data_IF_758465174242
#
_entry.id   IF_758465174242
#
_cell.length_a   1.000
_cell.length_b   1.000
_cell.length_c   1.000
_cell.angle_alpha   90.00
_cell.angle_beta   90.00
_cell.angle_gamma   90.00
#
_symmetry.space_group_name_H-M   'P 1'
#
loop_
_entity.id
_entity.type
_entity.pdbx_description
1 polymer ?
#
# COMPACT_ATOMS: atom_id res chain seq x y z
N UNK A 1 37.32 -31.01 27.11
CA UNK A 1 36.75 -31.49 25.48
C UNK A 1 34.88 -31.19 25.72
N UNK A 2 34.83 -32.27 26.24
CA UNK A 2 32.74 -32.23 26.30
C UNK A 2 32.11 -30.83 26.35
N UNK A 3 32.24 -30.05 27.55
CA UNK A 3 31.79 -28.79 27.36
C UNK A 3 31.88 -27.47 26.61
N UNK A 4 33.19 -27.99 25.63
CA UNK A 4 33.38 -26.68 24.21
C UNK A 4 32.28 -27.46 23.60
N UNK A 5 32.10 -28.47 23.36
CA UNK A 5 30.85 -28.92 22.20
C UNK A 5 29.75 -28.67 22.79
N UNK A 6 29.28 -28.40 24.15
CA UNK A 6 27.91 -28.16 24.18
C UNK A 6 27.43 -26.79 24.07
N UNK A 7 28.36 -26.13 24.74
CA UNK A 7 28.67 -24.28 24.63
C UNK A 7 28.63 -23.99 22.94
N UNK A 8 29.69 -24.65 22.27
CA UNK A 8 28.91 -24.45 20.79
C UNK A 8 27.80 -25.04 20.17
N UNK A 9 27.30 -25.68 20.14
CA UNK A 9 25.53 -26.68 19.96
C UNK A 9 25.10 -25.42 20.51
N UNK A 10 24.62 -24.71 21.47
CA UNK A 10 23.65 -24.29 22.02
C UNK A 10 23.59 -22.41 21.66
N UNK A 11 25.25 -22.37 21.23
CA UNK A 11 25.37 -20.80 20.66
C UNK A 11 25.05 -20.67 19.48
N UNK A 12 24.84 -22.37 18.38
CA UNK A 12 24.22 -22.40 17.01
C UNK A 12 22.88 -22.29 17.64
N UNK A 13 21.94 -22.86 17.91
CA UNK A 13 20.92 -22.90 17.76
C UNK A 13 20.05 -21.72 18.11
N UNK A 14 20.93 -20.96 19.25
CA UNK A 14 20.22 -19.83 19.59
C UNK A 14 20.37 -18.37 17.93
N UNK A 15 21.55 -18.70 17.62
CA UNK A 15 21.45 -17.37 16.07
C UNK A 15 20.49 -18.07 15.01
N UNK A 16 20.05 -19.68 14.94
CA UNK A 16 19.17 -19.82 14.08
C UNK A 16 17.68 -19.51 14.53
N UNK A 17 17.59 -19.47 15.91
CA UNK A 17 16.23 -19.08 16.23
C UNK A 17 16.37 -17.91 15.82
N UNK A 18 16.93 -17.20 16.23
CA UNK A 18 17.07 -15.33 15.85
C UNK A 18 16.52 -15.21 14.32
N UNK A 19 17.56 -15.46 13.53
CA UNK A 19 17.34 -15.39 12.27
C UNK A 19 15.67 -15.86 11.35
N UNK A 20 15.26 -17.24 12.06
CA UNK A 20 13.68 -17.82 12.08
C UNK A 20 13.22 -16.83 12.38
N UNK A 21 12.93 -16.27 13.52
CA UNK A 21 11.54 -15.36 14.28
C UNK A 21 11.82 -13.97 12.79
N UNK A 22 13.20 -13.11 12.92
CA UNK A 22 13.38 -12.23 12.10
C UNK A 22 12.76 -12.02 10.25
N UNK A 23 12.92 -13.38 10.12
CA UNK A 23 12.54 -14.05 8.66
C UNK A 23 10.94 -14.05 8.42
N UNK A 24 10.45 -14.91 10.04
CA UNK A 24 8.87 -14.63 10.22
C UNK A 24 8.47 -13.10 10.25
N UNK A 25 8.98 -12.15 11.00
CA UNK A 25 8.59 -11.58 11.06
C UNK A 25 8.63 -10.39 9.96
N UNK A 26 9.43 -10.13 8.89
CA UNK A 26 9.33 -9.66 7.66
C UNK A 26 8.55 -10.17 6.59
N UNK A 27 7.96 -11.34 6.54
CA UNK A 27 7.28 -12.22 5.50
C UNK A 27 6.03 -11.71 6.14
N UNK A 28 5.63 -11.79 7.49
CA UNK A 28 4.10 -11.12 7.72
C UNK A 28 4.11 -9.35 7.75
N UNK A 29 4.98 -8.65 8.13
CA UNK A 29 5.06 -7.06 7.56
C UNK A 29 4.61 -7.65 5.91
N UNK A 30 4.91 -7.61 5.06
CA UNK A 30 5.31 -7.80 3.54
C UNK A 30 3.69 -8.51 3.40
N UNK A 31 2.90 -9.37 4.45
CA UNK A 31 1.81 -10.17 3.97
C UNK A 31 0.81 -8.72 4.18
N UNK A 32 1.20 -8.13 5.42
CA UNK A 32 -0.08 -6.88 5.93
C UNK A 32 -0.08 -5.54 4.76
N UNK A 33 1.55 -5.43 3.81
CA UNK A 33 1.65 -4.52 3.52
C UNK A 33 1.01 -4.49 1.85
N UNK A 34 1.02 -5.93 1.30
CA UNK A 34 0.02 -6.08 0.40
C UNK A 34 -1.14 -6.48 0.28
N UNK A 35 -1.33 -6.68 1.55
CA UNK A 35 -3.54 -6.83 2.14
C UNK A 35 -3.60 -5.06 2.11
N UNK A 36 -2.81 -4.55 2.77
CA UNK A 36 -3.11 -2.86 2.74
C UNK A 36 -3.05 -2.47 0.79
N UNK A 37 -2.29 -2.97 0.05
CA UNK A 37 -2.46 -2.51 -1.40
C UNK A 37 -3.68 -3.13 -2.16
N UNK A 38 -3.84 -4.76 -1.28
CA UNK A 38 -5.51 -4.80 -2.25
C UNK A 38 -6.31 -4.17 -1.62
N UNK A 39 -6.52 -4.08 -0.15
CA UNK A 39 -7.72 -3.07 0.15
C UNK A 39 -8.10 -1.96 -0.54
N UNK A 40 -6.95 -0.88 -1.21
CA UNK A 40 -6.80 0.51 -1.89
C UNK A 40 -7.09 0.08 -2.75
N UNK A 41 -7.04 -1.00 -3.84
CA UNK A 41 -7.07 -1.30 -5.17
C UNK A 41 -8.58 -2.32 -5.32
N UNK A 42 -9.16 -2.29 -4.20
CA UNK A 42 -10.56 -3.10 -4.11
C UNK A 42 -11.53 -1.89 -3.97
N UNK A 43 -10.86 -0.99 -2.94
CA UNK A 43 -11.61 0.36 -2.82
C UNK A 43 -12.00 1.04 -3.88
N UNK A 44 -10.75 1.05 -5.08
CA UNK A 44 -11.12 2.03 -5.86
C UNK A 44 -11.73 1.60 -7.33
N UNK A 45 -11.34 -0.08 -7.02
CA UNK A 45 -12.94 -0.43 -8.16
C UNK A 45 -14.04 -0.64 -7.66
N UNK A 46 -14.15 -0.67 -5.98
CA UNK A 46 -16.07 -0.29 -5.87
C UNK A 46 -16.21 1.03 -6.41
N UNK A 47 -15.38 1.84 -5.93
CA UNK A 47 -15.96 3.58 -5.84
C UNK A 47 -16.53 4.27 -7.79
N UNK A 48 -15.65 2.61 -8.42
CA UNK A 48 -15.77 2.89 -9.89
C UNK A 48 -17.06 2.21 -10.09
N UNK A 49 -17.41 1.14 -9.31
CA UNK A 49 -18.63 0.61 -9.55
C UNK A 49 -19.81 1.13 -9.29
N UNK A 50 -19.36 2.07 -7.99
CA UNK A 50 -21.05 3.10 -7.87
C UNK A 50 -21.29 4.53 -8.79
N UNK A 51 -20.24 4.53 -8.97
CA UNK A 51 -20.20 5.88 -10.12
C UNK A 51 -20.10 5.23 -11.57
N UNK A 52 -20.41 6.29 -12.66
CA UNK A 52 -21.12 5.93 -13.83
C UNK A 52 -19.42 6.93 -14.36
N UNK A 53 -19.02 5.83 -15.90
CA UNK A 53 -17.92 6.06 -15.74
C UNK A 53 -17.66 8.01 -16.09
N UNK A 54 -18.45 8.49 -16.40
CA UNK A 54 -18.09 9.79 -17.25
C UNK A 54 -18.10 10.84 -15.64
N UNK A 55 -18.82 10.38 -14.37
CA UNK A 55 -18.86 10.97 -13.13
C UNK A 55 -17.73 10.54 -12.72
N UNK A 56 -17.09 9.23 -12.17
CA UNK A 56 -15.84 8.90 -11.73
C UNK A 56 -14.67 9.69 -12.55
N UNK A 57 -14.37 9.85 -13.72
CA UNK A 57 -13.35 10.35 -14.29
C UNK A 57 -13.61 11.81 -14.28
N UNK A 58 -14.51 12.56 -14.24
CA UNK A 58 -14.54 14.03 -14.20
C UNK A 58 -14.46 14.28 -12.70
N UNK A 59 -14.30 13.37 -11.79
CA UNK A 59 -14.21 13.80 -10.37
C UNK A 59 -12.76 13.81 -10.41
N UNK A 60 -12.08 13.22 -10.62
CA UNK A 60 -10.39 12.68 -10.47
C UNK A 60 -9.82 13.78 -11.83
N UNK A 61 -10.51 14.30 -13.02
CA UNK A 61 -9.89 14.77 -13.49
C UNK A 61 -10.19 16.62 -13.01
N UNK A 62 -10.99 17.05 -11.95
CA UNK A 62 -11.20 17.95 -11.81
C UNK A 62 -10.53 18.35 -10.32
N UNK A 63 -9.77 17.30 -9.64
CA UNK A 63 -8.78 16.80 -8.44
C UNK A 63 -7.30 17.09 -9.34
N UNK A 64 -7.50 16.86 -10.63
CA UNK A 64 -5.52 17.19 -10.72
C UNK A 64 -5.00 15.60 -11.65
N UNK A 65 -4.73 15.43 -12.64
CA UNK A 65 -3.90 14.64 -12.89
C UNK A 65 -2.75 15.13 -13.46
N UNK A 66 -1.13 14.45 -12.43
CA UNK A 66 -0.92 12.95 -11.65
C UNK A 66 -1.67 13.51 -10.30
N UNK A 67 -2.36 12.77 -9.57
CA UNK A 67 -2.97 12.94 -8.22
C UNK A 67 -1.81 12.00 -7.11
N UNK A 68 -1.59 12.72 -6.44
CA UNK A 68 -0.94 11.54 -5.19
C UNK A 68 -1.55 11.79 -3.68
N UNK A 69 -2.65 10.45 -3.33
CA UNK A 69 -2.95 10.75 -2.33
C UNK A 69 -2.18 9.93 -0.73
N UNK A 70 -2.00 10.19 0.08
CA UNK A 70 -1.67 9.78 1.57
C UNK A 70 -3.14 8.95 1.85
N UNK A 71 -2.92 7.89 2.46
CA UNK A 71 -4.82 7.75 2.74
C UNK A 71 -4.43 6.45 4.22
N UNK A 72 -4.43 7.55 5.32
CA UNK A 72 -4.27 6.41 6.61
C UNK A 72 -5.39 6.05 6.93
N UNK A 73 -6.52 6.19 6.10
CA UNK A 73 -8.18 5.81 6.80
C UNK A 73 -8.69 5.56 5.36
N UNK A 74 -9.38 4.34 4.76
CA UNK A 74 -9.89 4.48 3.14
C UNK A 74 -11.39 5.21 3.26
N UNK A 75 -11.12 6.29 2.56
CA UNK A 75 -12.33 7.19 2.42
C UNK A 75 -13.63 6.00 2.13
N UNK A 76 -14.81 6.67 2.89
CA UNK A 76 -15.85 6.00 2.71
C UNK A 76 -16.86 5.99 1.17
N UNK A 77 -16.22 7.59 0.51
CA UNK A 77 -17.38 8.09 -0.32
C UNK A 77 -16.25 8.68 -1.49
N UNK A 78 -16.30 8.91 -2.66
CA UNK A 78 -15.17 9.36 -3.67
C UNK A 78 -14.92 11.11 -2.92
N UNK A 79 -16.23 11.44 -2.69
CA UNK A 79 -16.30 12.49 -2.34
C UNK A 79 -15.05 13.44 -0.95
N UNK A 80 -15.48 12.18 -0.14
CA UNK A 80 -13.97 12.37 0.75
C UNK A 80 -12.67 12.35 0.50
N UNK A 81 -12.20 11.64 -1.08
CA UNK A 81 -11.00 11.41 -1.24
C UNK A 81 -10.40 12.42 -1.42
N UNK A 82 -11.60 12.96 -2.66
CA UNK A 82 -11.08 14.72 -3.52
C UNK A 82 -10.56 15.38 -2.52
N UNK A 83 -11.32 15.66 -1.40
CA UNK A 83 -10.61 16.42 -0.29
C UNK A 83 -9.92 16.43 0.46
N UNK A 84 -9.05 15.13 0.07
CA UNK A 84 -7.65 15.14 0.48
C UNK A 84 -6.66 15.63 0.04
N UNK A 85 -5.97 16.32 0.93
CA UNK A 85 -3.99 17.07 0.35
C UNK A 85 -3.85 16.27 -0.77
N UNK A 86 -3.50 16.57 -2.09
CA UNK A 86 -2.75 16.02 -3.05
C UNK A 86 -0.88 16.49 -2.92
N UNK A 87 -0.77 15.26 -1.75
CA UNK A 87 0.62 14.94 -1.43
C UNK A 87 1.07 13.64 -1.30
N UNK A 88 2.34 13.43 -1.00
CA UNK A 88 2.81 12.18 -0.64
C UNK A 88 2.52 12.03 1.23
N UNK A 89 3.05 10.55 1.60
CA UNK A 89 3.08 10.57 3.32
C UNK A 89 4.06 10.94 3.95
N UNK A 90 3.89 11.14 4.38
CA UNK A 90 4.89 11.44 5.92
C UNK A 90 4.96 10.69 6.81
N UNK A 91 6.76 10.34 6.92
CA UNK A 91 6.97 9.39 7.99
C UNK A 91 6.59 9.56 9.17
N UNK A 92 5.68 10.43 9.24
CA UNK A 92 5.76 10.80 11.10
C UNK A 92 4.44 10.79 11.50
N UNK A 93 3.35 11.31 10.36
CA UNK A 93 2.39 11.52 10.76
C UNK A 93 1.08 10.66 9.97
N UNK A 94 1.73 9.88 9.32
CA UNK A 94 0.60 9.20 7.94
C UNK A 94 0.51 7.94 8.30
N UNK A 95 0.88 7.63 9.30
CA UNK A 95 1.19 6.01 9.43
C UNK A 95 -0.56 5.45 9.48
N UNK A 96 -0.82 4.29 8.66
CA UNK A 96 -1.80 3.41 8.74
C UNK A 96 -2.59 2.66 10.18
N UNK A 97 -3.21 3.46 10.84
CA UNK A 97 -3.77 3.30 12.22
C UNK A 97 -3.06 3.17 13.34
N UNK A 98 -2.25 4.07 13.34
CA UNK A 98 -1.18 3.70 14.32
C UNK A 98 -0.10 2.02 14.01
N UNK A 99 0.21 1.79 12.41
CA UNK A 99 0.89 0.97 12.19
C UNK A 99 1.90 1.53 11.09
N UNK A 100 3.06 1.36 11.58
CA UNK A 100 4.57 1.59 10.48
C UNK A 100 4.35 1.54 9.05
N UNK A 101 2.88 1.99 8.83
CA UNK A 101 3.08 1.53 6.83
C UNK A 101 2.72 2.70 6.73
N UNK A 102 3.20 3.43 5.43
CA UNK A 102 2.13 4.62 4.61
C UNK A 102 1.37 3.81 3.34
N UNK A 103 0.54 4.82 3.13
CA UNK A 103 0.23 4.17 1.79
C UNK A 103 -0.29 5.49 1.00
N UNK A 104 -0.18 5.12 -0.18
CA UNK A 104 -0.18 6.08 -0.77
C UNK A 104 -1.08 5.93 -2.21
N UNK A 105 -1.89 6.73 -2.95
CA UNK A 105 -2.78 6.53 -4.08
C UNK A 105 -2.33 7.23 -4.55
N UNK A 106 -1.65 6.76 -6.22
CA UNK A 106 -1.16 7.53 -7.24
C UNK A 106 -2.36 7.03 -8.41
N UNK A 107 -2.64 8.28 -9.03
CA UNK A 107 -3.59 7.92 -10.33
C UNK A 107 -3.41 8.92 -11.57
N UNK A 108 -3.23 8.23 -12.89
CA UNK A 108 -3.06 9.35 -14.03
C UNK A 108 -4.15 8.85 -14.42
N UNK A 109 -4.41 9.87 -15.79
CA UNK A 109 -5.72 9.68 -16.61
C UNK A 109 -5.22 10.20 -17.89
N UNK A 110 -3.74 8.73 -18.89
CA UNK A 110 -4.09 9.14 -19.87
C UNK A 110 -4.66 9.42 -21.13
N UNK A 111 -5.95 9.30 -21.09
CA UNK A 111 -6.52 9.09 -22.24
C UNK A 111 -7.86 9.02 -21.34
N UNK A 112 -9.19 9.65 -22.42
CA UNK A 112 -10.45 10.20 -21.42
C UNK A 112 -11.48 8.18 -21.34
N UNK A 113 -11.03 7.68 -21.89
CA UNK A 113 -11.23 5.93 -21.44
C UNK A 113 -10.11 5.30 -20.14
N UNK A 114 -9.36 5.57 -19.95
CA UNK A 114 -8.37 4.77 -18.88
C UNK A 114 -7.76 6.06 -18.17
N UNK A 115 -7.80 5.25 -16.84
CA UNK A 115 -7.08 5.23 -15.56
C UNK A 115 -5.99 4.72 -15.24
N UNK A 116 -5.28 5.08 -14.94
CA UNK A 116 -3.84 4.08 -14.30
C UNK A 116 -4.16 4.32 -12.86
N UNK A 117 -3.97 3.67 -12.11
CA UNK A 117 -4.06 3.79 -10.62
C UNK A 117 -2.90 2.87 -9.45
N UNK A 118 -2.21 3.42 -9.30
CA UNK A 118 -0.67 2.44 -8.58
C UNK A 118 -1.45 2.54 -7.08
N UNK A 119 -1.03 1.77 -6.62
CA UNK A 119 -1.03 1.67 -4.92
C UNK A 119 0.73 1.21 -4.41
N UNK A 120 1.11 2.48 -3.48
CA UNK A 120 2.25 2.23 -2.95
C UNK A 120 2.19 1.54 -1.69
N UNK A 121 2.86 1.08 -0.66
CA UNK A 121 2.95 0.60 0.48
C UNK A 121 4.10 0.76 1.22
N UNK A 122 4.77 1.48 1.85
CA UNK A 122 6.20 1.23 2.26
C UNK A 122 5.83 1.54 3.62
N UNK A 123 6.69 0.73 4.24
CA UNK A 123 7.16 0.66 5.84
C UNK A 123 9.03 0.59 5.85
N UNK A 124 9.02 0.54 7.23
CA UNK A 124 10.30 0.45 7.75
C UNK A 124 10.74 -0.87 8.60
N UNK A 125 11.35 -1.44 8.14
CA UNK A 125 12.08 -2.81 8.56
C UNK A 125 13.79 -2.55 9.42
N UNK A 126 13.71 -2.48 11.16
CA UNK A 126 15.18 -1.33 11.50
C UNK A 126 15.20 0.10 10.57
N UNK A 127 16.78 -0.41 9.78
CA UNK A 127 17.22 0.87 8.99
C UNK A 127 16.74 0.90 7.29
N UNK A 128 15.95 -0.38 7.09
CA UNK A 128 15.56 -0.01 5.92
C UNK A 128 14.25 -0.21 5.75
N UNK A 129 14.07 0.94 4.67
CA UNK A 129 12.71 1.30 3.93
C UNK A 129 12.25 0.04 2.96
N UNK A 130 11.27 -0.72 2.86
CA UNK A 130 10.56 -1.72 1.96
C UNK A 130 9.45 -1.11 1.25
N UNK A 131 9.15 -1.40 0.35
CA UNK A 131 7.88 -1.13 -0.53
C UNK A 131 7.33 -2.15 -0.93
N UNK A 132 5.87 -2.29 -0.90
CA UNK A 132 5.16 -3.13 -1.97
C UNK A 132 4.22 -2.00 -2.74
N UNK A 133 4.41 -2.51 -4.31
CA UNK A 133 3.41 -1.40 -5.44
C UNK A 133 2.00 -2.54 -6.18
N UNK A 134 1.20 -1.91 -6.22
CA UNK A 134 0.21 -2.63 -7.20
C UNK A 134 0.20 -1.72 -8.00
N UNK A 135 -0.13 -1.84 -9.68
CA UNK A 135 -0.59 -0.99 -10.46
C UNK A 135 -1.65 -1.44 -11.14
N UNK A 136 -3.16 -0.93 -11.42
CA UNK A 136 -4.02 -2.09 -12.46
C UNK A 136 -4.60 -0.93 -13.08
N UNK A 137 -5.05 -0.96 -14.32
CA UNK A 137 -5.74 -0.03 -15.42
C UNK A 137 -6.89 -0.35 -15.60
N UNK A 138 -7.71 0.73 -15.09
CA UNK A 138 -9.68 0.62 -14.99
C UNK A 138 -9.30 1.19 -16.98
N UNK A 139 -10.34 0.82 -17.68
CA UNK A 139 -11.00 1.01 -18.74
C UNK A 139 -12.46 1.62 -19.11
N UNK A 140 -12.59 2.63 -19.69
CA UNK A 140 -14.01 2.41 -19.86
C UNK A 140 -14.27 1.19 -20.73
N UNK A 141 -15.85 0.27 -20.15
CA UNK A 141 -16.88 -0.52 -20.85
C UNK A 141 -17.17 0.35 -22.36
N UNK A 142 -17.17 -0.18 -23.25
CA UNK A 142 -18.60 -0.07 -23.58
C UNK A 142 -19.53 -0.58 -23.46
N UNK A 143 -20.55 -0.49 -23.15
CA UNK A 143 -21.87 -0.44 -23.07
C UNK A 143 -22.79 -1.01 -24.31
N UNK A 144 -22.24 -2.27 -24.63
CA UNK A 144 -23.49 -2.25 -26.01
C UNK A 144 -24.78 -2.67 -26.31
#
# INVERSE_FOLDING_TARGET
MAITIVVLGISSLTTLNSFVVRNQRRSAERAEAIKFSQESMEWFKIMRQRLSWDAFYQVLLADGSPGVYCLTVLPQEMGEFINLANRACDQDEDEILGRPFLREIHYTLPDPDTIVVRVLVRWTDGTQELTTESTSTIKKWNEQ
#
